data_IF_788199573727
#
_entry.id   IF_788199573727
#
_cell.length_a   1.000
_cell.length_b   1.000
_cell.length_c   1.000
_cell.angle_alpha   90.00
_cell.angle_beta   90.00
_cell.angle_gamma   90.00
#
_symmetry.space_group_name_H-M   'P 1'
#
loop_
_entity.id
_entity.type
_entity.pdbx_description
1 polymer ?
#
# COMPACT_ATOMS: atom_id res chain seq x y z
N UNK A 1 16.38 48.83 11.10
CA UNK A 1 15.85 47.49 10.39
C UNK A 1 15.95 46.61 9.27
N UNK A 2 17.25 46.29 9.20
CA UNK A 2 18.11 46.01 7.98
C UNK A 2 18.97 44.61 8.06
N UNK A 3 19.07 43.96 9.46
CA UNK A 3 20.09 43.11 9.84
C UNK A 3 19.62 41.50 9.62
N UNK A 4 18.58 40.90 9.32
CA UNK A 4 18.09 39.68 9.52
C UNK A 4 17.84 38.97 8.00
N UNK A 5 17.90 39.61 6.91
CA UNK A 5 17.88 39.03 5.77
C UNK A 5 19.01 37.88 5.11
N UNK A 6 20.15 37.40 5.84
CA UNK A 6 20.67 36.85 5.67
C UNK A 6 21.16 35.09 6.79
N UNK A 7 20.14 35.37 7.98
CA UNK A 7 20.21 34.29 8.58
C UNK A 7 19.02 33.72 8.90
N UNK A 8 18.32 33.38 8.00
CA UNK A 8 16.89 32.03 7.62
C UNK A 8 16.82 32.09 6.45
N UNK A 9 16.72 31.07 7.00
CA UNK A 9 16.26 29.38 5.97
C UNK A 9 14.42 29.75 5.69
N UNK A 10 13.83 28.61 4.33
CA UNK A 10 12.83 28.27 4.67
C UNK A 10 12.17 27.06 4.53
N UNK A 11 11.74 26.01 5.25
CA UNK A 11 11.79 25.13 4.45
C UNK A 11 9.90 24.42 4.29
N UNK A 12 9.75 23.53 4.16
CA UNK A 12 7.85 23.00 4.40
C UNK A 12 8.08 21.99 5.13
N UNK A 13 6.92 22.20 6.15
CA UNK A 13 6.87 20.60 7.09
C UNK A 13 5.31 20.70 6.38
N UNK A 14 5.54 19.12 6.99
CA UNK A 14 4.26 18.21 6.93
C UNK A 14 4.06 17.10 8.27
N UNK A 15 3.25 17.31 8.92
CA UNK A 15 2.79 16.06 10.28
C UNK A 15 1.39 15.67 9.38
N UNK A 16 1.84 13.78 9.65
CA UNK A 16 1.29 12.83 9.44
C UNK A 16 0.87 12.14 10.78
N UNK A 17 0.01 12.26 11.22
CA UNK A 17 -0.66 10.88 12.46
C UNK A 17 -1.81 10.27 12.18
N UNK A 18 -2.53 9.51 12.99
CA UNK A 18 -3.31 8.66 13.15
C UNK A 18 -4.91 8.59 14.06
N UNK A 19 -5.61 9.50 13.20
CA UNK A 19 -6.75 9.70 14.23
C UNK A 19 -7.63 8.99 14.72
N UNK A 20 -6.93 7.42 14.85
CA UNK A 20 -7.92 5.80 15.25
C UNK A 20 -6.47 5.21 15.82
N UNK A 21 -6.31 5.07 17.06
CA UNK A 21 -5.97 4.70 18.14
C UNK A 21 -6.02 3.01 17.92
N UNK A 22 -5.30 2.21 18.48
CA UNK A 22 -5.43 0.72 18.74
C UNK A 22 -5.24 -0.55 17.87
N UNK A 23 -4.46 -1.58 18.01
CA UNK A 23 -4.53 -3.10 17.31
C UNK A 23 -5.04 -3.42 16.58
N UNK A 24 -6.30 -3.38 16.10
CA UNK A 24 -7.45 -3.33 15.62
C UNK A 24 -8.09 -2.62 14.59
N UNK A 25 -7.69 -0.76 14.94
CA UNK A 25 -8.34 -0.04 14.38
C UNK A 25 -7.63 0.15 13.27
N UNK A 26 -9.08 0.42 12.10
CA UNK A 26 -8.27 0.70 10.73
C UNK A 26 -7.65 1.93 10.78
N UNK A 27 -6.31 2.42 10.49
CA UNK A 27 -5.55 3.18 10.44
C UNK A 27 -6.01 4.11 9.49
N UNK A 28 -6.32 5.38 9.57
CA UNK A 28 -6.77 6.44 8.96
C UNK A 28 -5.23 7.60 9.36
N UNK A 29 -4.24 7.32 8.42
CA UNK A 29 -3.21 8.43 8.42
C UNK A 29 -3.94 9.89 8.04
N UNK A 30 -3.36 10.70 8.28
CA UNK A 30 -4.07 12.30 8.04
C UNK A 30 -3.05 13.19 8.15
N UNK A 31 -2.96 14.41 7.24
CA UNK A 31 -2.41 15.36 7.67
C UNK A 31 -2.80 16.53 8.80
N UNK A 32 -2.47 15.87 9.75
CA UNK A 32 -2.55 16.72 11.37
C UNK A 32 -2.20 18.25 10.53
N UNK A 33 -0.41 18.86 10.24
CA UNK A 33 -0.09 19.60 9.49
C UNK A 33 -0.36 19.13 7.99
N UNK A 34 -0.45 20.25 6.86
CA UNK A 34 -0.10 19.75 5.95
C UNK A 34 0.52 21.23 4.63
N UNK A 35 1.75 20.63 4.49
CA UNK A 35 2.38 21.30 3.44
C UNK A 35 2.74 23.19 3.95
N UNK A 36 3.21 23.53 5.04
CA UNK A 36 3.45 24.72 5.67
C UNK A 36 4.66 25.18 5.75
N UNK A 37 4.51 26.23 5.02
CA UNK A 37 6.21 27.10 5.50
C UNK A 37 6.85 27.28 6.62
N UNK A 38 8.18 26.43 7.03
CA UNK A 38 8.43 26.99 8.34
C UNK A 38 9.53 27.57 8.00
N UNK A 39 9.75 28.93 8.49
CA UNK A 39 11.24 29.89 9.00
C UNK A 39 12.15 29.27 9.65
N UNK A 40 13.31 29.24 10.18
CA UNK A 40 14.26 28.55 10.88
C UNK A 40 15.57 29.17 10.25
N UNK A 41 16.49 29.15 11.81
CA UNK A 41 17.41 29.87 11.68
C UNK A 41 18.96 29.01 10.24
N UNK A 42 19.37 29.92 9.56
CA UNK A 42 20.36 28.99 8.93
C UNK A 42 21.70 28.29 9.64
N UNK A 43 21.46 26.60 9.57
CA UNK A 43 22.38 25.75 10.48
C UNK A 43 21.20 25.37 11.41
N UNK A 44 19.83 25.74 11.11
CA UNK A 44 18.85 24.69 12.02
C UNK A 44 18.79 23.55 12.00
N UNK A 45 18.29 22.44 12.89
CA UNK A 45 18.05 20.90 12.15
C UNK A 45 16.37 20.54 12.09
N UNK A 46 16.27 19.22 11.83
CA UNK A 46 14.86 18.86 11.67
C UNK A 46 14.00 18.85 12.72
N UNK A 47 14.76 18.57 13.33
CA UNK A 47 14.38 18.72 15.21
C UNK A 47 13.66 20.57 15.74
N UNK A 48 14.40 21.22 14.92
CA UNK A 48 14.44 22.62 15.12
C UNK A 48 12.74 23.08 14.63
N UNK A 49 12.95 22.69 13.21
CA UNK A 49 11.82 23.01 12.57
C UNK A 49 10.55 22.08 12.84
N UNK A 50 10.78 20.86 13.24
CA UNK A 50 9.49 20.12 13.94
C UNK A 50 8.92 21.02 15.40
N UNK A 51 9.45 21.39 16.03
CA UNK A 51 9.42 21.98 17.60
C UNK A 51 8.73 23.31 16.96
N UNK A 52 9.25 24.12 16.45
CA UNK A 52 8.62 25.37 15.90
C UNK A 52 7.57 25.21 14.92
N UNK A 53 6.95 24.56 13.81
CA UNK A 53 5.57 23.89 13.33
C UNK A 53 4.64 23.46 14.27
N UNK A 54 5.25 22.42 15.51
CA UNK A 54 4.43 22.06 16.47
C UNK A 54 3.77 23.23 16.97
N UNK A 55 4.73 24.34 17.57
CA UNK A 55 4.76 25.25 18.21
C UNK A 55 3.48 26.09 17.92
N UNK A 56 3.80 26.61 16.58
CA UNK A 56 2.98 27.64 16.06
C UNK A 56 1.56 27.23 15.20
N UNK A 57 1.59 26.09 15.20
CA UNK A 57 -0.17 25.10 14.98
C UNK A 57 -0.51 24.36 16.32
N UNK A 58 -0.18 25.46 17.62
CA UNK A 58 -0.34 24.70 18.79
C UNK A 58 -0.81 23.16 19.55
N UNK A 59 0.45 22.86 18.60
CA UNK A 59 0.83 21.10 18.79
C UNK A 59 1.25 21.29 19.98
N UNK A 60 1.98 19.81 21.29
CA UNK A 60 2.52 20.06 21.67
C UNK A 60 3.56 18.56 21.75
N UNK A 61 4.71 17.85 22.10
CA UNK A 61 5.29 16.81 21.64
C UNK A 61 6.08 16.42 23.13
N UNK A 62 5.99 14.98 23.21
CA UNK A 62 6.85 14.69 24.90
C UNK A 62 8.00 13.99 23.92
N UNK A 63 9.24 13.90 24.61
CA UNK A 63 10.58 13.58 24.42
C UNK A 63 11.51 14.26 24.91
N UNK A 64 12.88 14.06 23.95
CA UNK A 64 13.63 15.14 23.86
C UNK A 64 13.89 15.76 22.43
N UNK A 65 15.05 16.63 22.23
CA UNK A 65 15.28 17.13 21.17
C UNK A 65 15.98 16.06 19.97
N UNK A 66 16.19 14.84 20.48
CA UNK A 66 16.51 13.98 19.31
C UNK A 66 15.66 12.84 19.32
N UNK A 67 14.56 13.00 19.96
CA UNK A 67 13.46 12.28 20.11
C UNK A 67 12.31 12.02 20.41
N UNK A 68 11.08 12.31 19.49
CA UNK A 68 9.82 12.74 19.76
C UNK A 68 8.90 11.25 20.02
N UNK A 69 8.70 11.00 21.28
CA UNK A 69 8.03 9.66 21.93
C UNK A 69 5.97 9.68 21.67
N UNK A 70 5.63 11.00 21.76
CA UNK A 70 4.16 11.59 21.44
C UNK A 70 4.25 12.83 21.13
N UNK A 71 2.79 12.97 20.40
CA UNK A 71 2.65 14.23 20.08
C UNK A 71 1.13 14.07 20.37
N UNK A 72 0.26 15.37 21.04
CA UNK A 72 -0.63 15.84 21.24
C UNK A 72 -1.18 16.90 20.60
N UNK A 73 -2.22 16.88 19.81
CA UNK A 73 -2.96 17.82 18.83
C UNK A 73 -3.50 19.16 19.48
N UNK A 74 -4.44 20.07 19.23
CA UNK A 74 -5.16 20.60 20.01
C UNK A 74 -5.84 20.65 20.20
N UNK A 75 -7.06 19.25 19.56
CA UNK A 75 -7.85 19.17 19.79
C UNK A 75 -7.88 18.07 21.09
N UNK A 76 -6.69 17.67 21.78
CA UNK A 76 -6.32 16.64 22.66
C UNK A 76 -6.48 15.34 22.59
N UNK A 77 -6.26 14.87 21.01
CA UNK A 77 -5.82 13.56 21.17
C UNK A 77 -3.99 13.92 21.38
N UNK A 78 -3.63 12.24 21.64
CA UNK A 78 -2.45 12.23 21.91
C UNK A 78 -2.07 10.91 21.25
N UNK A 79 -0.63 10.98 20.22
CA UNK A 79 -0.87 9.96 19.77
C UNK A 79 0.89 9.56 20.07
N UNK A 80 1.34 8.19 21.07
CA UNK A 80 2.45 7.74 21.23
C UNK A 80 3.35 6.63 20.70
N UNK A 81 4.91 6.70 21.08
CA UNK A 81 5.18 5.19 20.10
C UNK A 81 4.29 4.19 21.22
N UNK A 82 4.22 3.27 20.06
CA UNK A 82 3.84 1.61 20.93
C UNK A 82 1.67 1.60 20.51
N UNK A 83 1.18 2.79 20.12
CA UNK A 83 0.35 2.91 20.55
C UNK A 83 -0.80 1.98 19.57
N UNK A 84 -0.09 1.73 18.23
CA UNK A 84 -0.38 1.07 17.48
C UNK A 84 0.25 -0.30 17.10
N UNK A 85 1.00 -0.76 18.18
CA UNK A 85 1.82 -2.07 18.44
C UNK A 85 3.25 -1.82 18.88
N UNK A 86 4.12 -2.62 19.26
CA UNK A 86 5.24 -2.69 19.65
C UNK A 86 6.52 -2.53 18.75
N UNK A 87 6.31 -2.06 17.31
CA UNK A 87 6.99 -1.39 16.89
C UNK A 87 6.57 -0.16 15.60
N UNK A 88 5.27 0.64 16.47
CA UNK A 88 4.88 1.74 15.93
C UNK A 88 5.70 3.07 16.52
N UNK A 89 5.18 3.83 15.54
CA UNK A 89 6.91 5.06 16.30
C UNK A 89 6.51 6.30 15.13
N UNK A 90 6.84 7.56 15.81
CA UNK A 90 7.30 8.41 14.62
C UNK A 90 8.50 8.36 14.25
N UNK A 91 8.62 8.68 12.68
CA UNK A 91 9.85 8.75 12.05
C UNK A 91 9.67 9.91 10.83
N UNK A 92 10.85 10.00 10.12
CA UNK A 92 10.79 11.19 9.32
C UNK A 92 11.80 11.19 8.04
N UNK A 93 11.59 11.92 6.83
CA UNK A 93 11.89 12.04 5.91
C UNK A 93 12.07 13.56 5.68
N UNK A 94 13.47 13.69 4.10
CA UNK A 94 13.68 14.70 4.07
C UNK A 94 13.51 14.58 2.47
N UNK A 95 12.93 15.73 1.71
CA UNK A 95 13.32 15.06 0.41
C UNK A 95 12.36 13.85 -0.24
N UNK A 96 11.26 13.36 0.88
CA UNK A 96 11.43 11.74 0.35
C UNK A 96 12.32 10.60 0.53
N UNK A 97 13.30 10.93 1.43
CA UNK A 97 14.30 10.16 1.53
C UNK A 97 14.07 10.16 3.30
N UNK A 98 14.37 9.00 3.86
CA UNK A 98 14.63 8.66 4.88
C UNK A 98 16.17 8.61 5.40
N UNK A 99 16.55 10.11 6.19
CA UNK A 99 18.06 9.82 6.51
C UNK A 99 18.27 9.21 7.89
N UNK A 100 19.75 8.14 7.45
CA UNK A 100 20.23 7.61 8.92
C UNK A 100 21.17 8.38 9.70
N UNK A 101 20.25 9.71 10.41
CA UNK A 101 21.09 10.12 11.38
C UNK A 101 19.54 10.57 11.94
N UNK A 102 19.75 11.27 13.15
CA UNK A 102 18.48 11.86 14.68
C UNK A 102 18.08 12.51 13.74
N UNK A 103 16.72 13.26 14.19
CA UNK A 103 16.39 14.99 14.11
C UNK A 103 17.03 15.61 14.52
N UNK A 104 18.03 15.67 15.53
CA UNK A 104 18.42 16.62 16.07
C UNK A 104 19.93 16.91 15.26
N UNK A 105 20.44 15.94 14.69
CA UNK A 105 21.38 15.91 13.61
C UNK A 105 21.34 16.09 12.24
N UNK A 106 20.62 16.02 11.83
CA UNK A 106 19.99 16.56 10.53
C UNK A 106 19.86 18.28 9.99
N UNK A 107 20.50 18.65 9.38
CA UNK A 107 20.82 19.96 9.48
C UNK A 107 20.25 20.59 7.85
N UNK A 108 19.01 21.24 7.98
CA UNK A 108 17.91 21.85 7.07
C UNK A 108 18.84 22.78 5.84
N UNK A 109 18.59 22.98 4.89
CA UNK A 109 18.80 23.38 3.88
C UNK A 109 17.04 24.74 3.37
N UNK A 110 17.59 25.45 2.22
CA UNK A 110 16.34 26.07 2.02
C UNK A 110 15.73 25.40 1.55
N UNK A 111 14.39 25.13 1.00
CA UNK A 111 13.71 24.42 0.18
C UNK A 111 13.79 23.14 0.76
N UNK A 112 14.29 22.23 1.62
CA UNK A 112 13.85 21.50 1.78
C UNK A 112 12.68 21.28 2.49
N UNK A 113 12.00 20.04 1.85
CA UNK A 113 10.62 19.38 2.32
C UNK A 113 10.55 18.33 3.40
N UNK A 114 10.41 18.31 4.93
CA UNK A 114 10.58 17.57 6.14
C UNK A 114 8.93 17.22 6.03
N UNK A 115 9.05 15.82 6.06
CA UNK A 115 7.59 15.10 6.65
C UNK A 115 8.31 14.43 7.84
N UNK A 116 7.05 14.60 8.92
CA UNK A 116 7.62 14.35 10.15
C UNK A 116 6.19 13.27 10.18
N UNK A 117 6.32 11.89 10.55
CA UNK A 117 4.61 10.57 10.18
C UNK A 117 5.01 9.47 10.80
N UNK A 118 3.44 9.42 11.43
CA UNK A 118 3.59 7.83 12.13
C UNK A 118 3.93 6.94 11.65
N UNK A 119 3.89 5.64 12.00
CA UNK A 119 4.06 4.48 11.10
C UNK A 119 3.69 2.97 12.24
N UNK A 120 3.02 2.39 11.74
CA UNK A 120 2.53 1.69 12.48
C UNK A 120 4.07 0.30 12.51
N UNK A 121 4.98 0.13 11.76
CA UNK A 121 5.85 -1.05 11.51
C UNK A 121 7.13 -0.31 11.17
N UNK A 122 7.93 0.43 12.44
CA UNK A 122 9.24 1.51 11.56
C UNK A 122 10.41 0.00 10.69
N UNK A 123 10.52 -1.19 10.95
CA UNK A 123 11.06 -1.78 10.40
C UNK A 123 10.19 -2.14 8.94
N UNK A 124 9.46 -1.68 8.35
CA UNK A 124 8.59 -1.54 6.75
C UNK A 124 9.29 -0.64 6.42
N UNK A 125 9.33 -0.09 5.20
CA UNK A 125 9.26 0.83 4.77
C UNK A 125 7.68 1.54 3.92
N UNK A 126 7.26 2.05 5.34
CA UNK A 126 5.87 2.61 5.51
C UNK A 126 6.00 4.21 5.55
N UNK A 127 6.47 4.37 4.27
CA UNK A 127 6.65 6.56 4.40
C UNK A 127 5.16 6.59 4.31
N UNK A 128 3.76 7.23 4.92
CA UNK A 128 2.85 7.30 4.12
C UNK A 128 2.77 7.99 3.29
N UNK A 129 1.95 8.19 2.04
CA UNK A 129 2.20 8.78 0.45
C UNK A 129 0.78 9.30 1.15
N UNK A 130 0.76 10.67 1.06
CA UNK A 130 -0.21 11.60 1.29
C UNK A 130 -0.40 12.29 -0.03
N UNK A 131 -1.84 11.99 -1.04
CA UNK A 131 -1.92 12.54 -2.23
C UNK A 131 -2.56 14.12 -2.13
N UNK A 132 -2.54 14.68 -2.98
CA UNK A 132 -3.00 15.98 -3.33
C UNK A 132 -4.48 16.63 -2.43
N UNK A 133 -5.07 15.23 -2.04
CA UNK A 133 -6.25 15.71 -1.32
C UNK A 133 -6.10 15.73 0.21
N UNK A 134 -5.27 15.22 0.92
CA UNK A 134 -4.81 15.00 2.61
C UNK A 134 -5.15 13.90 2.67
N UNK A 135 -5.50 12.90 1.95
CA UNK A 135 -6.10 11.53 2.46
C UNK A 135 -4.53 10.58 1.82
N UNK A 136 -4.31 10.20 3.09
CA UNK A 136 -3.38 9.11 3.55
C UNK A 136 -3.87 8.01 2.68
N UNK A 137 -3.61 7.44 1.61
CA UNK A 137 -3.54 6.29 1.18
C UNK A 137 -2.04 6.05 1.18
N UNK A 138 -2.30 4.71 2.44
CA UNK A 138 -1.49 3.66 2.37
C UNK A 138 -1.29 3.33 1.11
N UNK A 139 -0.17 3.10 0.37
CA UNK A 139 0.43 2.72 -1.08
C UNK A 139 -1.49 2.10 -1.98
N UNK A 140 -1.56 3.15 -2.61
CA UNK A 140 -2.72 2.76 -3.17
C UNK A 140 -3.12 1.54 -3.47
N UNK A 141 -4.30 1.08 -3.77
CA UNK A 141 -4.65 -0.28 -3.71
C UNK A 141 -4.09 -0.44 -5.49
N UNK A 142 -3.44 -1.59 -5.78
CA UNK A 142 -2.83 -1.08 -6.82
C UNK A 142 -3.43 -2.96 -7.37
N UNK A 143 -3.45 -2.71 -8.49
CA UNK A 143 -4.21 -3.89 -9.57
C UNK A 143 -3.58 -5.51 -9.60
N UNK A 144 -4.18 -6.00 -9.25
CA UNK A 144 -2.79 -7.67 -9.52
C UNK A 144 -3.00 -8.04 -11.10
N UNK A 145 -1.58 -8.57 -11.20
CA UNK A 145 -1.91 -9.10 -12.31
C UNK A 145 -2.07 -10.50 -12.69
N UNK A 146 -3.03 -10.68 -13.58
CA UNK A 146 -3.55 -12.26 -13.23
C UNK A 146 -3.02 -12.82 -14.47
N UNK A 147 -2.77 -13.95 -14.52
CA UNK A 147 -2.47 -15.07 -15.46
C UNK A 147 -3.02 -16.06 -15.04
N UNK A 148 -3.46 -16.90 -16.65
CA UNK A 148 -3.62 -18.26 -16.56
C UNK A 148 -2.50 -19.56 -16.55
N UNK A 149 -2.15 -19.96 -15.50
CA UNK A 149 -1.05 -20.97 -15.47
C UNK A 149 -1.59 -21.57 -15.63
N UNK A 150 -2.44 -22.52 -16.09
CA UNK A 150 -2.69 -24.08 -16.84
C UNK A 150 -4.44 -23.98 -16.78
N UNK A 151 -4.66 -24.31 -18.11
CA UNK A 151 -5.93 -25.03 -18.68
C UNK A 151 -6.14 -26.52 -19.12
N UNK A 152 -6.70 -27.19 -18.17
CA UNK A 152 -7.44 -28.52 -18.95
C UNK A 152 -8.79 -28.74 -19.62
N UNK A 153 -9.16 -30.05 -19.38
CA UNK A 153 -10.31 -30.98 -19.69
C UNK A 153 -11.26 -29.69 -18.55
N UNK A 154 -11.81 -29.89 -17.92
CA UNK A 154 -12.41 -29.16 -17.10
C UNK A 154 -12.11 -28.14 -16.45
N UNK A 155 -10.61 -27.76 -16.34
CA UNK A 155 -10.19 -26.56 -15.09
C UNK A 155 -9.86 -25.59 -15.82
N UNK A 156 -9.86 -24.20 -15.14
CA UNK A 156 -8.81 -23.22 -15.73
C UNK A 156 -8.19 -22.50 -14.22
N UNK A 157 -6.60 -23.28 -14.09
CA UNK A 157 -5.97 -22.37 -12.86
C UNK A 157 -5.59 -21.10 -13.39
N UNK A 158 -6.01 -19.84 -12.26
CA UNK A 158 -5.69 -18.92 -12.18
C UNK A 158 -4.13 -18.56 -11.35
N UNK A 159 -3.15 -17.61 -11.61
CA UNK A 159 -2.47 -17.20 -10.49
C UNK A 159 -1.88 -15.69 -10.72
N UNK A 160 -1.86 -14.84 -9.66
CA UNK A 160 -1.97 -12.97 -9.83
C UNK A 160 -0.48 -12.91 -8.77
N UNK A 161 -0.57 -11.81 -9.35
CA UNK A 161 1.01 -10.71 -7.97
C UNK A 161 -0.06 -10.81 -6.92
N UNK A 162 0.91 -10.30 -6.06
CA UNK A 162 0.61 -9.72 -4.65
C UNK A 162 -0.03 -7.91 -5.26
N UNK A 163 -0.93 -7.48 -5.20
CA UNK A 163 -1.47 -6.39 -5.08
C UNK A 163 -1.19 -5.13 -3.94
N UNK A 164 -0.61 -4.12 -3.51
CA UNK A 164 -0.12 -3.53 -2.82
C UNK A 164 -1.33 -3.28 -1.74
N UNK A 165 -1.18 -3.15 -0.85
CA UNK A 165 -2.53 -2.86 0.47
C UNK A 165 -4.00 -3.55 0.16
N UNK A 166 -3.77 -4.70 -0.69
CA UNK A 166 -5.39 -5.73 -0.41
C UNK A 166 -4.99 -6.56 0.30
N UNK A 167 -6.23 -7.25 0.73
CA UNK A 167 -6.08 -7.53 2.23
C UNK A 167 -7.13 -9.40 1.36
N UNK A 168 -7.89 -9.12 0.34
CA UNK A 168 -8.37 -10.21 -0.12
C UNK A 168 -8.66 -10.11 -1.50
N UNK A 169 -8.58 -10.87 -2.28
CA UNK A 169 -9.16 -11.07 -3.95
C UNK A 169 -10.37 -11.71 -4.35
N UNK A 170 -11.38 -11.59 -4.68
CA UNK A 170 -12.59 -11.43 -5.25
C UNK A 170 -12.06 -12.17 -7.04
N UNK A 171 -12.58 -13.37 -7.43
CA UNK A 171 -12.55 -13.58 -8.68
C UNK A 171 -13.62 -13.99 -9.25
N UNK A 172 -13.33 -13.08 -10.33
CA UNK A 172 -14.50 -13.13 -11.44
C UNK A 172 -14.35 -13.56 -12.92
N UNK A 173 -15.68 -14.14 -13.37
CA UNK A 173 -15.69 -15.14 -14.46
C UNK A 173 -16.94 -14.73 -15.27
N UNK A 174 -16.91 -14.46 -16.61
CA UNK A 174 -18.35 -14.94 -17.74
C UNK A 174 -17.41 -15.79 -18.74
N UNK A 175 -18.93 -16.05 -19.47
CA UNK A 175 -18.85 -17.42 -20.50
C UNK A 175 -19.26 -16.43 -21.40
N UNK A 176 -17.65 -16.64 -23.03
CA UNK A 176 -18.48 -15.65 -23.99
C UNK A 176 -18.12 -14.69 -24.05
N UNK A 177 -17.57 -13.39 -24.89
CA UNK A 177 -17.54 -12.16 -24.80
C UNK A 177 -18.98 -11.07 -24.26
N UNK A 178 -19.74 -11.36 -24.65
CA UNK A 178 -20.87 -9.99 -23.85
C UNK A 178 -21.43 -10.83 -22.99
N UNK A 179 -21.60 -11.29 -21.96
CA UNK A 179 -21.86 -12.08 -20.67
C UNK A 179 -21.15 -11.08 -19.89
N UNK A 180 -22.20 -10.51 -18.21
CA UNK A 180 -22.06 -10.07 -17.35
C UNK A 180 -20.68 -11.30 -16.82
N UNK A 181 -19.82 -10.50 -16.07
CA UNK A 181 -18.57 -10.96 -14.95
C UNK A 181 -20.05 -11.63 -13.49
N UNK A 182 -19.45 -12.62 -12.95
CA UNK A 182 -19.90 -13.26 -11.83
C UNK A 182 -18.83 -13.65 -10.99
N UNK A 183 -19.06 -12.85 -9.89
CA UNK A 183 -18.06 -13.41 -8.91
C UNK A 183 -18.57 -15.02 -8.52
N UNK A 184 -17.30 -15.80 -8.57
CA UNK A 184 -17.42 -17.18 -8.45
C UNK A 184 -16.43 -17.66 -7.18
N UNK A 185 -15.44 -16.75 -6.26
CA UNK A 185 -14.66 -16.90 -5.04
C UNK A 185 -14.74 -15.66 -4.83
N UNK A 186 -13.78 -15.59 -3.30
CA UNK A 186 -13.19 -14.82 -2.46
C UNK A 186 -12.11 -15.28 -1.72
N UNK A 187 -11.18 -15.00 -1.86
CA UNK A 187 -9.84 -15.47 -1.24
C UNK A 187 -8.70 -14.71 -0.66
N UNK A 188 -7.78 -15.44 0.02
CA UNK A 188 -6.76 -14.04 0.69
C UNK A 188 -5.23 -14.71 -0.43
N UNK A 189 -5.87 -16.01 -1.19
CA UNK A 189 -4.57 -16.65 -1.92
C UNK A 189 -4.36 -15.91 -3.06
N UNK A 190 -3.20 -16.35 -3.62
CA UNK A 190 -2.58 -15.40 -5.05
C UNK A 190 -2.79 -16.64 -5.97
N UNK A 191 -3.76 -17.85 -5.43
CA UNK A 191 -4.31 -18.66 -6.68
C UNK A 191 -5.73 -19.24 -6.44
N UNK A 192 -6.34 -19.52 -7.84
CA UNK A 192 -7.38 -20.17 -7.70
C UNK A 192 -7.89 -21.15 -8.73
N UNK A 193 -8.65 -21.91 -8.62
CA UNK A 193 -8.50 -23.01 -9.33
C UNK A 193 -10.34 -23.34 -9.56
N UNK A 194 -10.60 -22.68 -11.07
CA UNK A 194 -12.36 -22.61 -11.61
C UNK A 194 -12.27 -24.48 -11.94
N UNK A 195 -13.26 -25.02 -11.22
CA UNK A 195 -12.85 -26.62 -11.40
C UNK A 195 -14.72 -27.02 -12.52
N UNK A 196 -15.64 -25.74 -12.41
CA UNK A 196 -16.63 -25.61 -12.98
C UNK A 196 -16.93 -24.75 -14.21
N UNK A 197 -15.96 -25.02 -15.06
CA UNK A 197 -15.78 -24.82 -16.60
C UNK A 197 -15.63 -26.28 -17.51
N UNK A 198 -16.26 -25.84 -18.94
CA UNK A 198 -16.73 -27.08 -19.80
C UNK A 198 -15.75 -26.38 -20.89
N UNK A 199 -15.20 -27.64 -21.39
CA UNK A 199 -14.20 -27.68 -22.80
C UNK A 199 -14.69 -27.38 -23.89
N UNK A 200 -13.91 -26.39 -24.35
CA UNK A 200 -14.37 -25.67 -25.96
C UNK A 200 -15.07 -24.31 -25.54
N UNK A 201 -15.60 -23.99 -24.57
CA UNK A 201 -16.26 -22.81 -23.91
C UNK A 201 -15.20 -21.76 -23.94
N UNK A 202 -15.35 -20.68 -24.26
CA UNK A 202 -14.63 -19.48 -23.99
C UNK A 202 -14.71 -18.79 -22.44
N UNK A 203 -14.01 -18.66 -21.65
CA UNK A 203 -14.16 -18.08 -20.26
C UNK A 203 -13.11 -16.89 -20.09
N UNK A 204 -13.70 -15.67 -20.01
CA UNK A 204 -12.99 -14.30 -19.33
C UNK A 204 -13.25 -14.40 -17.91
N UNK A 205 -12.19 -14.14 -17.24
CA UNK A 205 -11.78 -13.97 -15.84
C UNK A 205 -10.58 -12.30 -15.74
N UNK A 206 -11.32 -11.78 -14.08
CA UNK A 206 -10.42 -10.65 -13.84
C UNK A 206 -10.72 -11.07 -12.47
N UNK A 207 -9.30 -10.39 -11.57
CA UNK A 207 -9.47 -10.81 -9.97
C UNK A 207 -8.94 -9.21 -9.48
N UNK A 208 -10.23 -8.79 -8.71
CA UNK A 208 -10.35 -7.75 -7.97
C UNK A 208 -9.39 -7.51 -6.91
N UNK A 209 -9.01 -6.80 -6.58
CA UNK A 209 -8.02 -6.52 -5.40
C UNK A 209 -9.04 -6.01 -4.38
N UNK A 210 -8.82 -6.40 -3.10
CA UNK A 210 -10.08 -5.73 -2.23
C UNK A 210 -9.19 -5.56 -1.14
N UNK A 211 -9.36 -4.13 -0.63
CA UNK A 211 -8.09 -3.54 0.79
C UNK A 211 -9.35 -3.75 1.91
N UNK A 212 -9.14 -3.10 3.22
CA UNK A 212 -9.92 -3.57 4.18
C UNK A 212 -11.09 -2.33 4.30
N UNK A 213 -11.25 -1.16 4.12
CA UNK A 213 -11.87 -0.30 3.53
C UNK A 213 -13.08 -0.62 2.63
N UNK A 214 -12.85 -1.97 1.57
CA UNK A 214 -13.67 -1.88 0.64
C UNK A 214 -13.61 -1.69 -0.27
N UNK A 215 -12.17 -0.88 -0.72
CA UNK A 215 -11.83 -0.77 -1.75
C UNK A 215 -11.70 -1.27 -2.67
N UNK A 216 -11.43 -0.78 -4.11
CA UNK A 216 -11.54 -2.72 -5.39
C UNK A 216 -11.09 -2.08 -6.39
N UNK A 217 -10.05 -2.93 -6.96
CA UNK A 217 -9.39 -2.10 -8.14
C UNK A 217 -9.42 -3.42 -8.81
N UNK A 218 -9.49 -3.61 -10.19
CA UNK A 218 -9.97 -4.20 -11.43
C UNK A 218 -8.37 -4.95 -11.91
N UNK A 219 -8.33 -6.58 -11.92
CA UNK A 219 -7.16 -6.60 -12.83
C UNK A 219 -7.23 -6.55 -14.22
N UNK A 220 -6.67 -6.27 -15.62
CA UNK A 220 -6.77 -6.89 -17.05
C UNK A 220 -7.45 -7.84 -16.66
N UNK A 221 -8.62 -8.35 -17.79
CA UNK A 221 -9.34 -9.51 -18.12
C UNK A 221 -8.72 -10.26 -18.73
N UNK A 222 -8.50 -11.80 -18.08
CA UNK A 222 -7.59 -12.56 -19.25
C UNK A 222 -8.46 -13.74 -19.80
N UNK A 223 -8.10 -14.80 -20.66
CA UNK A 223 -8.67 -15.60 -21.02
C UNK A 223 -8.88 -16.81 -21.71
N UNK A 224 -9.42 -17.13 -21.20
CA UNK A 224 -9.07 -19.30 -21.18
C UNK A 224 -10.06 -19.73 -21.97
N UNK A 225 -9.92 -21.10 -22.31
CA UNK A 225 -10.22 -22.35 -23.25
C UNK A 225 -10.24 -23.50 -22.53
N UNK A 226 -10.44 -24.01 -22.03
CA UNK A 226 -10.51 -25.53 -21.61
C UNK A 226 -10.63 -26.34 -23.18
N UNK A 227 -9.51 -27.62 -22.88
CA UNK A 227 -9.23 -28.18 -24.38
C UNK A 227 -9.50 -29.69 -23.57
N UNK A 228 -10.08 -30.86 -24.99
CA UNK A 228 -10.49 -31.58 -24.51
C UNK A 228 -9.04 -32.52 -24.22
N UNK A 229 -8.92 -33.36 -23.46
CA UNK A 229 -6.95 -34.37 -23.25
C UNK A 229 -6.77 -34.80 -24.65
N UNK A 230 -5.61 -34.62 -25.36
CA UNK A 230 -5.20 -35.47 -26.66
C UNK A 230 -5.19 -36.88 -25.89
N UNK A 231 -6.51 -37.81 -26.75
CA UNK A 231 -5.81 -39.19 -26.66
C UNK A 231 -4.72 -39.51 -26.83
N UNK A 232 -3.59 -40.19 -25.83
CA UNK A 232 -2.37 -40.92 -26.80
C UNK A 232 -2.95 -42.15 -27.35
N UNK A 233 -3.33 -42.24 -28.07
CA UNK A 233 -3.49 -44.04 -29.17
C UNK A 233 -2.25 -44.67 -29.19
N UNK A 234 -1.99 -45.68 -28.45
CA UNK A 234 -0.88 -46.29 -28.81
C UNK A 234 -1.43 -47.35 -29.62
N UNK A 235 -0.84 -47.74 -31.32
CA UNK A 235 -1.37 -48.72 -32.15
C UNK A 235 -0.31 -50.20 -31.16
N UNK A 236 -0.89 -51.16 -31.29
CA UNK A 236 -0.31 -52.16 -30.41
C UNK A 236 -0.68 -52.95 -31.73
N UNK A 237 0.27 -53.85 -32.74
CA UNK A 237 0.50 -54.95 -33.54
C UNK A 237 0.49 -55.78 -33.16
N UNK A 238 -0.40 -57.20 -33.09
CA UNK A 238 -0.61 -58.07 -32.60
C UNK A 238 -1.16 -59.48 -34.01
N UNK A 239 0.05 -59.81 -33.97
CA UNK A 239 -0.58 -61.39 -35.38
C UNK A 239 -1.42 -61.03 -36.15
N UNK A 240 -1.34 -60.05 -37.11
CA UNK A 240 -2.06 -60.21 -38.23
C UNK A 240 -3.79 -59.04 -37.72
N UNK A 241 -3.51 -58.46 -36.48
CA UNK A 241 -4.83 -57.76 -36.26
C UNK A 241 -4.29 -56.46 -35.66
N UNK A 242 -4.62 -54.99 -35.65
CA UNK A 242 -4.65 -53.75 -34.81
C UNK A 242 -5.59 -53.86 -34.54
N UNK A 243 -4.85 -53.91 -32.86
CA UNK A 243 -5.89 -53.49 -31.52
C UNK A 243 -5.34 -51.61 -31.01
N UNK A 244 -6.62 -51.25 -31.55
CA UNK A 244 -6.47 -49.61 -30.73
C UNK A 244 -6.85 -49.58 -29.25
N UNK A 245 -6.05 -48.92 -28.23
CA UNK A 245 -6.06 -49.10 -26.71
C UNK A 245 -5.69 -47.76 -26.08
#
# INVERSE_FOLDING_TARGET
LDIIKGNVIQTKFTLVGDDVHGTNAHKSYTNWINDIAVTVKNGATVSDVIAKALKDNGYSSEGTTNYISAIKTPSGITLGEFDNGPRSGWMYAVNGKAPNVGIADYKVKAGDTIKFYYVDDYTKDDTPTIDASGDTHRKKLSPATVKVAKTDYNIVKLTWTKADNATKYQVYRKVGKNSKFVNIATTTSLKYTDKKVKTGKKYYYKVVAVNEKGEAVDSKTVKATPKAKKLKVKAKKKAGRTVLS
#
